data_IF_882463440566
#
_entry.id   IF_882463440566
#
_cell.length_a   1.000
_cell.length_b   1.000
_cell.length_c   1.000
_cell.angle_alpha   90.00
_cell.angle_beta   90.00
_cell.angle_gamma   90.00
#
_symmetry.space_group_name_H-M   'P 1'
#
loop_
_entity.id
_entity.type
_entity.pdbx_description
1 polymer ?
#
# COMPACT_ATOMS: atom_id res chain seq x y z
N UNK A 1 -13.43 -3.36 -4.72
CA UNK A 1 -13.27 -3.07 -4.19
C UNK A 1 -13.17 -4.55 -2.83
N UNK A 2 -12.38 -4.42 -1.52
CA UNK A 2 -12.49 -5.95 -1.42
C UNK A 2 -13.78 -6.24 -0.48
N UNK A 3 -14.36 -7.52 -0.98
CA UNK A 3 -15.30 -7.85 -0.23
C UNK A 3 -15.01 -9.04 0.82
N UNK A 4 -14.08 -9.68 1.02
CA UNK A 4 -13.64 -10.52 1.65
C UNK A 4 -13.72 -10.58 3.36
N UNK A 5 -14.42 -11.36 3.80
CA UNK A 5 -14.91 -10.93 5.61
C UNK A 5 -13.94 -11.71 6.03
N UNK A 6 -13.28 -12.63 5.49
CA UNK A 6 -12.52 -13.80 6.83
C UNK A 6 -10.85 -13.36 6.81
N UNK A 7 -10.48 -12.09 7.15
CA UNK A 7 -9.88 -11.83 7.81
C UNK A 7 -8.74 -10.54 6.49
N UNK A 8 -9.22 -10.84 5.10
CA UNK A 8 -8.75 -9.95 4.38
C UNK A 8 -7.73 -9.03 4.82
N UNK A 9 -6.63 -8.32 4.47
CA UNK A 9 -6.02 -7.03 4.38
C UNK A 9 -6.89 -5.96 3.77
N UNK A 10 -7.53 -6.60 2.78
CA UNK A 10 -8.04 -5.54 1.79
C UNK A 10 -9.66 -4.84 2.67
N UNK A 11 -10.18 -5.26 3.51
CA UNK A 11 -11.27 -5.47 4.18
C UNK A 11 -11.61 -4.29 5.13
N UNK A 12 -10.02 -3.45 5.63
CA UNK A 12 -9.30 -2.66 6.27
C UNK A 12 -8.97 -1.77 6.03
N UNK A 13 -8.63 -1.79 4.61
CA UNK A 13 -8.10 -0.54 3.91
C UNK A 13 -9.18 0.46 2.80
N UNK A 14 -9.41 1.62 3.01
CA UNK A 14 -9.83 2.21 2.52
C UNK A 14 -9.35 3.37 1.65
N UNK A 15 -9.72 3.74 0.67
CA UNK A 15 -9.04 4.17 -0.11
C UNK A 15 -9.33 5.15 -1.05
N UNK A 16 -9.00 6.54 -1.80
CA UNK A 16 -9.16 7.49 -2.49
C UNK A 16 -7.63 8.28 -3.37
N UNK A 17 -8.48 8.75 -4.33
CA UNK A 17 -7.04 9.90 -5.37
C UNK A 17 -7.38 11.10 -5.35
N UNK A 18 -6.77 11.66 -5.19
CA UNK A 18 -6.41 13.12 -5.46
C UNK A 18 -6.56 13.35 -6.88
N UNK A 19 -7.02 14.53 -7.19
CA UNK A 19 -6.79 15.07 -8.67
C UNK A 19 -5.59 14.34 -9.79
N UNK A 20 -4.17 14.28 -8.75
CA UNK A 20 -3.40 14.28 -9.40
C UNK A 20 -2.86 12.56 -9.10
N UNK A 21 -3.94 11.79 -8.99
CA UNK A 21 -4.14 10.48 -9.08
C UNK A 21 -3.23 9.35 -7.89
N UNK A 22 -2.75 10.40 -7.01
CA UNK A 22 -2.15 10.03 -5.68
C UNK A 22 -3.03 9.23 -5.17
N UNK A 23 -2.98 8.04 -4.56
CA UNK A 23 -3.50 7.11 -3.59
C UNK A 23 -3.44 7.28 -2.47
N UNK A 24 -4.36 7.69 -1.45
CA UNK A 24 -4.37 8.06 -0.69
C UNK A 24 -5.24 6.84 0.20
N UNK A 25 -4.72 6.39 1.66
CA UNK A 25 -5.68 4.76 1.92
C UNK A 25 -5.28 5.25 3.79
N UNK A 26 -5.90 4.66 4.05
CA UNK A 26 -6.33 4.48 5.59
C UNK A 26 -6.81 2.59 6.32
N UNK A 27 -5.84 2.61 6.79
CA UNK A 27 -5.72 0.83 6.95
C UNK A 27 -6.36 1.29 8.56
N UNK A 28 -7.58 0.47 9.01
CA UNK A 28 -7.93 0.10 10.71
C UNK A 28 -6.99 -1.00 10.91
N UNK A 29 -6.21 -0.73 11.73
CA UNK A 29 -5.87 -2.06 12.49
C UNK A 29 -6.74 -2.50 13.48
N UNK A 30 -6.03 -3.77 14.07
CA UNK A 30 -6.67 -4.68 14.99
C UNK A 30 -5.42 -5.40 15.53
N UNK A 31 -6.60 -6.19 16.82
CA UNK A 31 -5.17 -7.09 17.45
C UNK A 31 -4.42 -8.48 16.82
N UNK A 32 -5.89 -8.45 15.65
CA UNK A 32 -5.59 -9.93 15.67
C UNK A 32 -3.99 -10.06 14.24
N UNK A 33 -3.96 -8.37 13.95
CA UNK A 33 -2.26 -8.19 13.45
C UNK A 33 -1.29 -7.80 14.30
N UNK A 34 -1.18 -7.86 15.70
CA UNK A 34 0.54 -7.42 16.36
C UNK A 34 0.78 -9.15 15.88
N UNK A 35 2.68 -8.35 15.87
CA UNK A 35 3.20 -9.53 15.82
C UNK A 35 3.92 -9.31 17.15
N UNK A 36 4.44 -8.06 18.02
CA UNK A 36 4.68 -8.11 19.29
C UNK A 36 3.99 -7.12 19.60
N UNK A 37 4.21 -6.79 21.16
CA UNK A 37 3.48 -6.52 22.12
C UNK A 37 2.96 -5.24 21.76
N UNK A 38 1.61 -5.11 21.19
CA UNK A 38 1.24 -3.76 20.37
C UNK A 38 1.45 -3.11 19.39
N UNK A 39 2.60 -4.32 18.56
CA UNK A 39 3.29 -3.31 17.29
C UNK A 39 2.95 -4.36 16.21
N UNK A 40 2.52 -3.31 15.45
CA UNK A 40 1.73 -4.54 14.02
C UNK A 40 2.69 -5.22 13.68
N UNK A 41 2.72 -6.43 12.79
CA UNK A 41 3.60 -7.47 12.34
C UNK A 41 3.96 -6.67 10.84
N UNK A 42 5.36 -7.03 11.12
CA UNK A 42 5.78 -6.37 9.77
C UNK A 42 5.50 -7.27 8.65
N UNK A 43 5.03 -8.20 8.44
CA UNK A 43 4.45 -9.07 7.15
C UNK A 43 3.41 -8.29 6.60
N UNK A 44 2.25 -7.95 8.13
CA UNK A 44 1.13 -6.93 7.45
C UNK A 44 1.06 -6.09 6.85
N UNK A 45 1.98 -5.01 7.56
CA UNK A 45 2.57 -3.91 6.67
C UNK A 45 3.00 -3.73 5.46
N UNK A 46 3.88 -4.56 5.17
CA UNK A 46 4.37 -5.06 3.43
C UNK A 46 3.24 -5.71 3.11
N UNK A 47 2.19 -6.46 3.50
CA UNK A 47 1.05 -6.47 2.79
C UNK A 47 0.28 -5.48 2.64
N UNK A 48 0.22 -4.59 3.17
CA UNK A 48 -0.39 -3.08 2.98
C UNK A 48 -0.12 -2.27 2.19
N UNK A 49 1.57 -2.27 1.98
CA UNK A 49 2.08 -1.28 0.97
C UNK A 49 1.88 -1.83 -0.20
N UNK A 50 1.94 -3.11 -0.53
CA UNK A 50 2.24 -3.98 -1.49
C UNK A 50 0.56 -4.05 -2.37
N UNK A 51 -0.05 -3.86 -1.65
CA UNK A 51 -1.75 -4.08 -1.70
C UNK A 51 -2.34 -2.56 -2.11
N UNK A 52 -1.82 -1.30 -1.55
CA UNK A 52 -1.43 -0.10 -1.77
C UNK A 52 -1.37 0.28 -3.02
N UNK A 53 0.58 0.09 -2.93
CA UNK A 53 0.89 0.03 -4.47
C UNK A 53 -0.02 -0.48 -5.82
N UNK A 54 -0.14 -1.86 -5.79
CA UNK A 54 -0.90 -2.51 -6.60
C UNK A 54 -2.54 -1.32 -6.73
N UNK A 55 -2.88 -1.55 -6.23
CA UNK A 55 -4.73 -0.41 -6.25
C UNK A 55 -4.41 0.93 -7.31
N UNK A 56 -3.15 1.55 -6.83
CA UNK A 56 -2.54 3.05 -7.23
C UNK A 56 -2.46 2.85 -8.53
N UNK A 57 -1.99 1.47 -9.52
CA UNK A 57 -1.97 1.39 -10.81
C UNK A 57 -3.14 1.24 -11.54
N UNK A 58 -4.25 0.19 -10.60
CA UNK A 58 -5.13 -0.23 -10.45
C UNK A 58 -6.23 1.33 -11.12
N UNK A 59 -5.91 1.97 -10.04
CA UNK A 59 -6.85 3.26 -10.11
C UNK A 59 -6.22 4.49 -11.51
N UNK A 60 -4.96 4.25 -12.06
CA UNK A 60 -4.30 4.47 -13.60
C UNK A 60 -5.04 3.31 -14.63
N UNK A 61 -5.61 2.09 -14.45
CA UNK A 61 -5.73 1.40 -15.47
C UNK A 61 -4.88 0.34 -15.44
N UNK A 62 -4.30 -0.21 -14.97
CA UNK A 62 -2.83 -0.60 -14.98
C UNK A 62 -3.11 -1.98 -13.90
N UNK A 63 -3.05 -3.02 -14.54
CA UNK A 63 -2.75 -4.60 -14.18
C UNK A 63 -1.38 -4.73 -13.82
N UNK A 64 -0.59 -4.66 -13.07
CA UNK A 64 0.56 -5.10 -12.95
C UNK A 64 1.15 -6.24 -11.52
N UNK A 65 2.17 -6.39 -11.66
CA UNK A 65 2.85 -7.41 -10.92
C UNK A 65 4.11 -6.62 -9.51
N UNK A 66 4.48 -7.01 -8.58
CA UNK A 66 5.42 -6.56 -8.24
C UNK A 66 7.20 -7.12 -8.24
N UNK A 67 7.76 -6.35 -8.79
CA UNK A 67 8.63 -7.10 -9.93
C UNK A 67 10.15 -6.83 -8.51
N UNK A 68 10.05 -5.42 -7.72
CA UNK A 68 10.44 -5.24 -6.18
C UNK A 68 9.92 -4.33 -5.10
N UNK A 69 10.19 -4.88 -4.32
CA UNK A 69 9.73 -3.82 -3.19
C UNK A 69 10.87 -3.92 -2.14
N UNK A 70 11.28 -2.67 -1.63
CA UNK A 70 12.26 -2.13 -0.89
C UNK A 70 11.51 -1.33 0.18
N UNK A 71 11.68 -1.74 1.35
CA UNK A 71 10.46 -0.92 2.50
C UNK A 71 11.57 -0.99 3.50
N UNK A 72 11.38 0.41 4.27
CA UNK A 72 12.29 1.22 5.33
C UNK A 72 11.49 1.34 6.51
N UNK A 73 11.93 0.13 7.71
CA UNK A 73 10.98 0.99 8.37
C UNK A 73 11.78 1.72 9.86
N UNK A 74 11.21 2.75 10.18
CA UNK A 74 12.04 4.10 10.50
C UNK A 74 11.62 3.88 11.92
N UNK A 75 10.33 3.68 12.49
CA UNK A 75 9.43 3.47 13.68
C UNK A 75 8.39 2.00 13.82
N UNK A 76 8.23 1.50 14.76
CA UNK A 76 7.15 0.55 15.15
C UNK A 76 5.97 1.29 14.50
N UNK A 77 4.84 0.59 14.32
CA UNK A 77 3.47 0.49 13.71
C UNK A 77 2.80 0.21 14.57
N UNK A 78 2.22 0.80 15.17
CA UNK A 78 1.64 0.19 16.50
C UNK A 78 0.04 -0.35 15.96
N UNK A 79 -0.43 -1.09 16.88
CA UNK A 79 -2.11 -1.56 16.65
C UNK A 79 -3.25 -1.01 17.03
N UNK A 80 -2.91 -0.20 17.95
CA UNK A 80 -3.87 1.04 18.25
C UNK A 80 -4.38 2.29 17.71
N UNK A 81 -3.67 2.49 16.49
CA UNK A 81 -4.13 3.71 15.32
C UNK A 81 -3.97 3.28 14.21
N UNK A 82 -4.75 4.16 13.40
CA UNK A 82 -4.95 3.72 12.03
C UNK A 82 -3.84 4.24 11.26
N UNK A 83 -3.43 3.28 9.73
CA UNK A 83 -2.45 3.69 9.24
C UNK A 83 -2.75 4.47 8.43
N UNK A 84 -2.30 5.72 7.89
CA UNK A 84 -2.44 6.55 6.76
C UNK A 84 -1.06 6.29 5.80
N UNK A 85 -1.61 5.64 4.58
CA UNK A 85 -0.47 5.66 3.36
C UNK A 85 -0.96 6.84 2.12
N UNK A 86 0.21 6.95 1.47
CA UNK A 86 0.55 7.33 0.29
C UNK A 86 1.24 7.06 -0.42
N UNK A 87 0.70 6.43 -1.96
CA UNK A 87 1.01 5.82 -3.07
C UNK A 87 1.57 6.93 -4.28
N UNK A 88 2.59 7.23 -4.84
CA UNK A 88 2.25 8.19 -5.96
C UNK A 88 3.73 7.10 -7.16
N UNK A 89 2.90 6.96 -8.22
CA UNK A 89 3.58 6.97 -9.23
C UNK A 89 4.68 7.62 -9.34
N UNK A 90 6.01 7.61 -9.39
CA UNK A 90 6.96 8.23 -9.59
C UNK A 90 7.95 8.40 -11.08
N UNK A 91 7.86 7.17 -11.58
CA UNK A 91 8.10 7.06 -12.57
C UNK A 91 7.46 6.11 -13.72
N UNK A 92 7.19 5.98 -14.95
CA UNK A 92 7.27 4.96 -15.67
C UNK A 92 7.63 4.96 -17.15
N UNK A 93 8.16 3.67 -17.25
CA UNK A 93 9.15 3.34 -18.85
C UNK A 93 8.24 2.09 -19.60
N UNK A 94 7.63 2.39 -20.46
CA UNK A 94 7.25 0.99 -21.17
C UNK A 94 6.55 0.43 -20.01
N UNK A 95 7.28 -0.85 -19.88
CA UNK A 95 6.36 -1.88 -18.81
C UNK A 95 6.21 -1.67 -17.22
N UNK A 96 7.10 -0.55 -17.20
CA UNK A 96 7.72 -0.52 -15.79
C UNK A 96 7.27 0.62 -15.50
N UNK A 97 6.60 0.45 -14.04
CA UNK A 97 5.90 1.64 -13.40
C UNK A 97 6.64 1.59 -11.84
N UNK A 98 7.56 2.49 -11.44
CA UNK A 98 8.05 2.64 -10.10
C UNK A 98 7.07 3.83 -9.32
N UNK A 99 7.00 2.87 -7.95
CA UNK A 99 5.89 4.12 -6.70
C UNK A 99 6.95 3.68 -6.05
N UNK A 100 6.34 4.85 -4.88
CA UNK A 100 6.62 5.05 -3.48
C UNK A 100 5.57 5.28 -2.86
N UNK A 101 5.92 4.57 -1.70
CA UNK A 101 4.56 4.50 -0.60
C UNK A 101 5.56 5.40 0.95
N UNK A 102 4.59 5.95 1.59
CA UNK A 102 5.15 6.60 2.79
C UNK A 102 3.50 6.21 3.32
N UNK A 103 4.26 5.73 4.64
CA UNK A 103 3.10 5.67 6.04
C UNK A 103 3.76 6.36 7.25
N UNK A 104 2.07 6.62 7.34
CA UNK A 104 2.28 7.61 8.79
C UNK A 104 1.13 7.12 10.11
N UNK A 105 1.28 7.45 11.16
CA UNK A 105 0.63 6.96 12.14
C UNK A 105 0.18 8.29 12.84
N UNK A 106 -0.66 8.58 13.41
CA UNK A 106 -0.89 9.65 15.08
C UNK A 106 -0.88 10.99 14.23
N UNK A 107 -1.32 11.35 13.11
CA UNK A 107 -1.31 12.28 12.28
C UNK A 107 0.02 13.05 12.19
N UNK A 108 1.18 12.48 12.54
CA UNK A 108 2.77 12.37 12.45
C UNK A 108 3.07 13.19 11.53
N UNK A 109 3.48 14.43 11.28
CA UNK A 109 4.18 14.79 9.88
C UNK A 109 6.11 13.87 9.27
N UNK A 110 5.86 12.81 10.53
CA UNK A 110 7.31 12.13 10.06
C UNK A 110 6.50 10.62 9.42
N UNK A 111 7.36 9.84 8.55
CA UNK A 111 7.18 8.83 8.52
C UNK A 111 7.41 7.63 8.85
N UNK A 112 6.49 6.69 9.61
CA UNK A 112 6.92 5.71 9.98
C UNK A 112 7.26 4.61 9.38
N UNK A 113 6.83 4.36 7.98
CA UNK A 113 7.33 3.36 6.94
C UNK A 113 7.77 4.20 5.73
N UNK A 114 8.68 3.93 5.06
CA UNK A 114 8.39 4.50 3.23
C UNK A 114 9.34 3.16 2.52
N UNK A 115 8.56 3.60 1.19
CA UNK A 115 8.50 1.85 0.58
C UNK A 115 9.25 2.48 -0.89
N UNK A 116 9.93 1.82 -1.68
CA UNK A 116 10.12 2.03 -3.23
C UNK A 116 9.34 0.62 -3.64
N UNK A 117 8.98 0.62 -4.80
CA UNK A 117 8.80 -0.68 -5.68
C UNK A 117 8.67 -0.50 -7.46
N UNK A 118 9.17 -1.48 -7.60
CA UNK A 118 8.66 -1.54 -9.59
C UNK A 118 7.81 -2.29 -9.76
N UNK A 119 7.28 -2.51 -10.60
CA UNK A 119 5.99 -2.82 -10.71
C UNK A 119 5.72 -3.39 -12.24
N UNK A 120 5.35 -4.16 -13.03
CA UNK A 120 5.93 -4.85 -14.32
C UNK A 120 4.27 -4.95 -14.70
N UNK A 121 3.91 -4.04 -15.38
CA UNK A 121 2.48 -4.42 -16.78
C UNK A 121 2.28 -5.61 -16.86
N UNK A 122 1.13 -6.31 -16.68
CA UNK A 122 0.90 -7.47 -17.15
C UNK A 122 0.29 -7.27 -18.76
N UNK A 123 0.88 -8.10 -19.72
CA UNK A 123 0.73 -8.36 -21.10
C UNK A 123 -0.64 -8.04 -21.33
N UNK A 124 -1.40 -7.53 -22.00
CA UNK A 124 -3.02 -7.39 -21.94
C UNK A 124 -3.47 -7.02 -21.38
N UNK A 125 -3.11 -6.55 -19.96
CA UNK A 125 -3.91 -6.46 -18.48
C UNK A 125 -5.34 -5.40 -19.31
N UNK A 126 -4.87 -4.15 -20.38
CA UNK A 126 -6.09 -3.06 -20.10
C UNK A 126 -6.83 -4.04 -20.89
N UNK A 127 -6.59 -4.77 -21.87
CA UNK A 127 -7.14 -5.56 -23.00
C UNK A 127 -7.95 -7.00 -21.84
N UNK A 128 -7.61 -6.37 -20.58
CA UNK A 128 -7.74 -7.93 -19.67
C UNK A 128 -9.08 -8.44 -19.85
N UNK A 129 -9.43 -9.54 -20.41
CA UNK A 129 -9.61 -10.72 -20.88
C UNK A 129 -10.60 -11.32 -20.05
#
# INVERSE_FOLDING_TARGET
>A
MYNNVNGNIGNYLEISFDNKGILSGKFSCCNAFQGYNGILHGGITSSIIDASMAKCLMGHGILGYTGRLDIRYIKPVTVTSPLIIRCTITESYKELYKIKAELTQKQSKKFYVTAKASFYKINGSSGYN
#
